data_IF_983687304181
#
_entry.id   IF_983687304181
#
_cell.length_a   1.000
_cell.length_b   1.000
_cell.length_c   1.000
_cell.angle_alpha   90.00
_cell.angle_beta   90.00
_cell.angle_gamma   90.00
#
_symmetry.space_group_name_H-M   'P 1'
#
loop_
_entity.id
_entity.type
_entity.pdbx_description
1 polymer ?
#
# COMPACT_ATOMS: atom_id res chain seq x y z
N UNK A 1 8.34 -50.48 30.25
CA UNK A 1 8.34 -49.96 28.94
C UNK A 1 7.19 -49.67 28.40
N UNK A 2 5.95 -48.61 28.37
CA UNK A 2 6.33 -47.01 28.52
C UNK A 2 5.45 -46.62 29.33
N UNK A 3 5.72 -45.59 30.15
CA UNK A 3 5.89 -44.14 30.05
C UNK A 3 4.18 -43.43 29.36
N UNK A 4 3.94 -42.71 30.08
CA UNK A 4 3.16 -41.31 30.28
C UNK A 4 2.24 -41.14 28.75
N UNK A 5 0.80 -40.94 29.18
CA UNK A 5 -0.25 -40.22 28.86
C UNK A 5 -0.53 -38.97 29.98
N UNK A 6 -0.06 -37.71 29.59
CA UNK A 6 -0.13 -37.13 30.88
C UNK A 6 -1.75 -36.58 31.36
N UNK A 7 -1.89 -36.71 32.67
CA UNK A 7 -2.58 -35.92 33.41
C UNK A 7 -3.05 -34.26 33.21
N UNK A 8 -3.35 -34.33 31.80
CA UNK A 8 -4.24 -32.77 31.44
C UNK A 8 -5.80 -32.95 31.76
N UNK A 9 -6.00 -34.23 31.14
CA UNK A 9 -7.56 -34.55 31.20
C UNK A 9 -8.47 -34.53 33.02
N UNK A 10 -7.71 -34.36 33.76
CA UNK A 10 -8.01 -34.82 35.41
C UNK A 10 -7.49 -33.33 36.49
N UNK A 11 -7.19 -32.08 35.84
CA UNK A 11 -7.50 -31.08 36.16
C UNK A 11 -8.76 -30.24 35.64
N UNK A 12 -9.30 -30.37 34.30
CA UNK A 12 -10.76 -29.96 34.04
C UNK A 12 -11.79 -30.30 35.16
N UNK A 13 -11.76 -31.35 35.89
CA UNK A 13 -13.24 -31.38 36.32
C UNK A 13 -13.09 -30.58 37.46
N UNK A 14 -12.45 -29.84 37.80
CA UNK A 14 -11.96 -29.01 39.52
C UNK A 14 -12.59 -27.48 39.25
N UNK A 15 -12.42 -27.28 37.99
CA UNK A 15 -12.21 -25.42 37.81
C UNK A 15 -14.12 -24.81 37.98
N UNK A 16 -14.40 -23.82 38.85
CA UNK A 16 -15.63 -23.37 38.79
C UNK A 16 -16.43 -23.20 37.61
N UNK A 17 -17.66 -23.62 37.72
CA UNK A 17 -18.36 -23.03 36.35
C UNK A 17 -17.99 -22.07 35.24
N UNK A 18 -17.67 -21.11 35.85
CA UNK A 18 -17.40 -19.87 35.16
C UNK A 18 -15.96 -20.30 34.88
N UNK A 19 -14.88 -20.75 35.09
CA UNK A 19 -13.43 -21.06 34.48
C UNK A 19 -14.00 -21.72 33.07
N UNK A 20 -14.79 -22.97 33.48
CA UNK A 20 -14.73 -23.85 32.26
C UNK A 20 -16.15 -23.17 30.89
N UNK A 21 -16.24 -22.09 31.71
CA UNK A 21 -16.84 -20.87 30.18
C UNK A 21 -15.61 -20.30 29.65
N UNK A 22 -14.64 -19.99 30.27
CA UNK A 22 -13.44 -19.27 29.08
C UNK A 22 -12.50 -19.82 29.03
N UNK A 23 -12.56 -21.37 28.79
CA UNK A 23 -11.89 -22.31 28.08
C UNK A 23 -12.50 -22.92 26.83
N UNK A 24 -13.74 -22.70 26.78
CA UNK A 24 -14.23 -23.21 25.06
C UNK A 24 -15.31 -22.04 24.69
N UNK A 25 -14.71 -20.67 25.43
CA UNK A 25 -15.17 -19.56 24.08
C UNK A 25 -13.73 -18.81 24.20
N UNK A 26 -12.72 -19.18 23.50
CA UNK A 26 -11.93 -18.54 22.38
C UNK A 26 -12.86 -17.46 21.33
N UNK A 27 -12.92 -15.97 22.06
CA UNK A 27 -14.08 -14.97 21.48
C UNK A 27 -14.11 -14.73 19.48
N UNK A 28 -14.83 -15.31 19.36
CA UNK A 28 -14.86 -15.19 17.86
C UNK A 28 -14.19 -13.84 17.41
N UNK A 29 -14.53 -12.45 18.11
CA UNK A 29 -13.81 -11.13 17.90
C UNK A 29 -11.80 -10.86 17.34
N UNK A 30 -11.55 -12.24 18.55
CA UNK A 30 -9.70 -11.86 18.18
C UNK A 30 -9.51 -13.28 17.01
N UNK A 31 -10.09 -14.04 16.51
CA UNK A 31 -10.10 -14.67 15.42
C UNK A 31 -10.11 -14.00 13.91
N UNK A 32 -11.35 -13.58 13.93
CA UNK A 32 -11.49 -12.61 12.89
C UNK A 32 -10.20 -11.44 12.80
N UNK A 33 -10.33 -10.36 13.76
CA UNK A 33 -9.60 -9.59 13.73
C UNK A 33 -7.81 -10.08 12.88
N UNK A 34 -7.65 -11.25 13.71
CA UNK A 34 -6.33 -11.71 13.03
C UNK A 34 -6.22 -12.17 11.37
N UNK A 35 -7.66 -12.12 11.13
CA UNK A 35 -7.88 -12.98 9.37
C UNK A 35 -7.86 -11.38 8.54
N UNK A 36 -8.95 -10.15 9.43
CA UNK A 36 -8.57 -9.14 8.66
C UNK A 36 -7.30 -8.48 8.36
N UNK A 37 -6.27 -8.52 9.77
CA UNK A 37 -4.68 -8.73 9.60
C UNK A 37 -3.94 -9.03 8.38
N UNK A 38 -3.78 -10.18 8.44
CA UNK A 38 -3.52 -11.19 7.48
C UNK A 38 -3.63 -10.56 5.86
N UNK A 39 -5.28 -10.34 5.92
CA UNK A 39 -5.57 -10.18 4.24
C UNK A 39 -4.91 -8.81 4.39
N UNK A 40 -4.88 -7.82 4.96
CA UNK A 40 -4.28 -6.65 4.92
C UNK A 40 -3.02 -6.81 4.54
N UNK A 41 -2.17 -7.28 4.99
CA UNK A 41 -0.40 -7.35 5.34
C UNK A 41 -0.87 -8.18 3.53
N UNK A 42 -1.55 -9.05 3.28
CA UNK A 42 -1.31 -9.56 1.59
C UNK A 42 -1.64 -9.14 0.78
N UNK A 43 -3.04 -7.90 0.96
CA UNK A 43 -3.10 -6.90 -0.06
C UNK A 43 -1.94 -6.49 0.32
N UNK A 44 -1.09 -4.79 1.44
CA UNK A 44 0.30 -4.02 1.05
C UNK A 44 1.32 -5.06 0.22
N UNK A 45 1.87 -6.72 0.44
CA UNK A 45 2.71 -7.22 -0.05
C UNK A 45 2.25 -7.39 -1.82
N UNK A 46 0.90 -8.05 -1.97
CA UNK A 46 0.80 -7.83 -3.51
C UNK A 46 1.45 -6.74 -4.41
N UNK A 47 0.78 -5.31 -3.64
CA UNK A 47 1.23 -4.03 -4.06
C UNK A 47 2.66 -3.95 -4.53
N UNK A 48 3.56 -4.21 -3.42
CA UNK A 48 5.28 -4.48 -3.67
C UNK A 48 5.54 -5.95 -4.34
N UNK A 49 5.15 -7.11 -4.34
CA UNK A 49 5.55 -7.92 -5.70
C UNK A 49 5.23 -7.40 -6.96
N UNK A 50 3.71 -6.86 -7.29
CA UNK A 50 3.50 -6.21 -8.43
C UNK A 50 4.15 -5.21 -8.93
N UNK A 51 5.17 -4.26 -8.16
CA UNK A 51 5.75 -3.17 -8.43
C UNK A 51 5.09 -2.40 -8.37
N UNK A 52 3.28 -2.15 -8.12
CA UNK A 52 2.76 -1.02 -8.07
C UNK A 52 3.72 0.41 -6.57
N UNK A 53 4.21 -0.41 -5.40
CA UNK A 53 4.31 0.38 -4.89
C UNK A 53 6.05 -0.27 -4.15
N UNK A 54 6.99 1.16 -3.63
CA UNK A 54 8.52 0.85 -3.57
C UNK A 54 8.92 1.28 -2.21
N UNK A 55 9.44 1.33 -1.39
CA UNK A 55 10.00 1.32 -0.35
C UNK A 55 9.94 2.95 0.38
N UNK A 56 9.58 3.79 -0.75
CA UNK A 56 9.31 5.08 -0.13
C UNK A 56 7.84 5.27 0.77
N UNK A 57 6.60 4.01 0.19
CA UNK A 57 5.51 4.06 0.78
C UNK A 57 5.76 3.60 2.05
N UNK A 58 6.65 2.86 2.52
CA UNK A 58 6.93 2.14 4.10
C UNK A 58 7.29 3.64 4.73
N UNK A 59 8.25 4.17 4.27
CA UNK A 59 8.18 5.74 4.74
C UNK A 59 7.29 6.79 5.07
N UNK A 60 6.50 6.46 4.48
CA UNK A 60 5.23 7.32 4.15
C UNK A 60 4.49 6.56 5.52
N UNK A 61 4.49 5.44 5.77
CA UNK A 61 3.85 5.16 6.58
C UNK A 61 4.63 5.19 7.64
N UNK A 62 5.51 5.08 7.92
CA UNK A 62 6.21 5.63 9.22
C UNK A 62 6.16 6.76 9.93
N UNK A 63 5.49 7.84 9.06
CA UNK A 63 5.45 8.95 9.01
C UNK A 63 3.62 9.13 10.42
N UNK A 64 3.50 8.06 10.02
CA UNK A 64 1.51 7.99 10.81
C UNK A 64 2.12 8.04 11.58
N UNK A 65 1.47 8.55 12.97
CA UNK A 65 1.14 8.15 14.39
C UNK A 65 -0.60 8.31 15.05
N UNK A 66 -0.33 8.33 16.51
CA UNK A 66 -1.43 8.24 17.11
C UNK A 66 -2.41 9.96 16.78
N UNK A 67 -1.79 10.73 16.76
CA UNK A 67 -2.29 12.39 16.61
C UNK A 67 -2.50 12.83 15.15
N UNK A 68 -2.20 11.39 14.13
CA UNK A 68 -2.50 11.60 12.81
C UNK A 68 -3.12 10.09 12.10
N UNK A 69 -3.90 9.94 12.55
CA UNK A 69 -4.43 8.31 12.33
C UNK A 69 -4.61 8.03 10.80
N UNK A 70 -4.70 9.32 10.21
CA UNK A 70 -5.04 8.47 8.77
C UNK A 70 -4.17 9.39 8.05
N UNK A 71 -2.89 9.50 8.25
CA UNK A 71 -2.36 10.79 7.38
C UNK A 71 -1.73 9.85 5.99
N UNK A 72 -1.49 8.92 6.02
CA UNK A 72 -1.61 8.08 4.47
C UNK A 72 -2.12 7.75 4.04
N UNK A 73 -3.71 7.61 4.09
CA UNK A 73 -4.70 8.12 3.14
C UNK A 73 -5.25 9.41 2.85
N UNK A 74 -4.94 10.26 3.63
CA UNK A 74 -4.59 11.99 3.31
C UNK A 74 -3.44 12.04 1.98
N UNK A 75 -2.82 11.86 1.98
CA UNK A 75 -1.59 12.33 1.34
C UNK A 75 -1.62 11.58 0.20
N UNK A 76 -1.83 9.82 -0.20
CA UNK A 76 -2.83 9.34 -1.11
C UNK A 76 -4.14 9.75 -2.06
N UNK A 77 -4.85 10.23 -1.13
CA UNK A 77 -6.42 10.82 -1.44
C UNK A 77 -5.84 12.69 -2.16
N UNK A 78 -4.63 13.06 -1.39
CA UNK A 78 -4.26 14.30 -2.32
C UNK A 78 -3.49 14.05 -3.52
N UNK A 79 -2.47 13.22 -3.86
CA UNK A 79 -1.94 12.80 -4.71
C UNK A 79 -2.87 12.57 -6.18
N UNK A 80 -3.72 11.65 -5.67
CA UNK A 80 -5.00 11.46 -6.74
C UNK A 80 -5.71 12.45 -7.59
N UNK A 81 -5.92 13.33 -6.30
CA UNK A 81 -6.97 14.84 -7.22
C UNK A 81 -5.57 15.75 -7.58
N UNK A 82 -4.61 15.68 -6.96
CA UNK A 82 -3.76 16.83 -7.79
C UNK A 82 -3.34 16.06 -9.33
N UNK A 83 -2.31 14.84 -9.14
CA UNK A 83 -2.37 14.18 -10.45
C UNK A 83 -2.99 13.98 -11.60
N UNK A 84 -4.46 13.86 -10.90
CA UNK A 84 -5.91 14.03 -11.83
C UNK A 84 -5.82 14.86 -12.81
N UNK A 85 -5.62 16.68 -12.13
CA UNK A 85 -5.10 17.95 -13.21
C UNK A 85 -4.50 17.78 -13.74
N UNK A 86 -2.54 17.31 -13.37
CA UNK A 86 -1.87 17.32 -14.23
C UNK A 86 -1.87 16.16 -15.66
N UNK A 87 -2.52 15.59 -15.24
CA UNK A 87 -2.87 14.51 -16.07
C UNK A 87 -3.80 15.27 -17.54
N UNK A 88 -4.49 15.76 -16.99
CA UNK A 88 -5.82 16.58 -17.67
C UNK A 88 -4.99 17.74 -18.22
N UNK A 89 -4.04 18.33 -18.00
CA UNK A 89 -3.16 19.48 -18.77
C UNK A 89 -2.05 18.94 -19.38
N UNK A 90 -1.43 17.78 -19.52
CA UNK A 90 -1.02 16.98 -20.12
C UNK A 90 -1.61 16.98 -21.53
N UNK A 91 -2.73 16.30 -21.46
CA UNK A 91 -3.74 15.87 -22.65
C UNK A 91 -3.49 17.28 -23.52
N UNK A 92 -4.20 18.34 -22.35
CA UNK A 92 -4.36 19.43 -23.48
C UNK A 92 -2.71 19.87 -24.42
N UNK A 93 -1.71 19.31 -23.39
CA UNK A 93 -0.49 20.04 -24.29
C UNK A 93 -0.02 18.69 -25.38
N UNK A 94 -0.56 17.80 -25.59
CA UNK A 94 -0.41 16.57 -26.63
C UNK A 94 -1.11 17.17 -27.72
N UNK A 95 -2.45 17.64 -27.28
CA UNK A 95 -3.43 18.21 -28.18
C UNK A 95 -2.98 19.29 -29.05
N UNK A 96 -2.04 20.08 -28.49
CA UNK A 96 -1.76 21.27 -29.08
C UNK A 96 -0.60 21.03 -30.54
N UNK A 97 -1.28 22.16 -31.28
CA UNK A 97 -0.34 22.13 -32.47
C UNK A 97 0.16 23.75 -32.92
N UNK A 98 1.54 23.86 -33.01
CA UNK A 98 2.52 23.21 -32.84
C UNK A 98 2.33 22.77 -30.91
N UNK A 99 3.07 21.63 -30.74
CA UNK A 99 3.51 21.00 -29.46
C UNK A 99 4.38 21.64 -28.52
N UNK A 100 4.04 22.12 -27.15
CA UNK A 100 5.03 22.96 -26.49
C UNK A 100 5.97 21.67 -25.58
N UNK A 101 6.61 21.10 -26.29
CA UNK A 101 7.42 19.49 -25.29
C UNK A 101 8.24 20.26 -24.47
N UNK A 102 8.28 21.93 -24.08
CA UNK A 102 9.17 22.48 -22.68
C UNK A 102 7.65 22.41 -21.44
N UNK A 103 6.33 22.99 -21.76
CA UNK A 103 5.59 22.87 -20.54
C UNK A 103 4.88 21.33 -20.52
N UNK A 104 5.43 20.05 -21.76
CA UNK A 104 5.04 18.90 -21.28
C UNK A 104 5.78 18.35 -20.58
N UNK A 105 7.67 18.14 -20.67
CA UNK A 105 8.29 18.32 -19.94
C UNK A 105 8.39 19.06 -18.31
N UNK A 106 7.44 20.04 -18.40
CA UNK A 106 7.64 20.46 -16.55
C UNK A 106 6.23 19.74 -16.28
N UNK A 107 5.41 19.89 -16.62
CA UNK A 107 4.36 18.68 -16.10
C UNK A 107 4.62 17.35 -16.03
N UNK A 108 5.13 17.47 -16.82
CA UNK A 108 5.72 15.29 -16.62
C UNK A 108 6.81 15.51 -15.59
N UNK A 109 7.91 16.32 -15.25
CA UNK A 109 8.73 16.19 -14.07
C UNK A 109 8.07 16.23 -12.34
N UNK A 110 6.91 17.18 -12.84
CA UNK A 110 6.19 17.38 -11.32
C UNK A 110 5.23 15.85 -10.82
N UNK A 111 4.67 15.74 -12.23
CA UNK A 111 3.92 14.15 -11.90
C UNK A 111 4.46 13.29 -11.81
N UNK A 112 5.97 12.90 -12.48
CA UNK A 112 6.77 12.42 -11.69
C UNK A 112 7.54 12.12 -10.26
N UNK A 113 7.94 13.32 -9.99
CA UNK A 113 8.23 13.66 -8.23
C UNK A 113 6.83 13.28 -7.59
N UNK A 114 5.81 13.89 -7.72
CA UNK A 114 4.41 13.76 -7.14
C UNK A 114 4.24 12.06 -6.78
N UNK A 115 4.55 11.15 -8.22
CA UNK A 115 4.76 10.04 -7.71
C UNK A 115 5.74 9.10 -7.30
N UNK A 116 6.54 9.80 -7.08
CA UNK A 116 8.45 9.19 -6.26
C UNK A 116 7.38 9.41 -4.94
N UNK A 117 6.78 10.93 -4.59
CA UNK A 117 6.71 10.99 -3.06
C UNK A 117 5.76 9.81 -2.33
N UNK A 118 4.75 9.34 -3.06
CA UNK A 118 4.00 8.39 -2.36
C UNK A 118 4.72 6.54 -2.82
N UNK A 119 5.53 6.45 -3.48
CA UNK A 119 6.28 5.22 -3.81
C UNK A 119 5.54 4.67 -4.81
N UNK A 120 4.79 5.56 -4.98
CA UNK A 120 4.00 4.63 -6.53
C UNK A 120 4.98 4.35 -8.05
N UNK A 121 5.58 3.12 -7.49
CA UNK A 121 7.14 2.99 -8.41
C UNK A 121 6.31 3.07 -9.74
N UNK A 122 5.54 1.70 -10.00
CA UNK A 122 5.51 1.53 -10.93
C UNK A 122 4.60 2.69 -12.23
N UNK A 123 3.72 3.80 -11.80
CA UNK A 123 3.50 5.02 -12.41
C UNK A 123 4.83 5.50 -12.64
N UNK A 124 5.90 5.62 -11.76
CA UNK A 124 6.96 6.35 -11.37
C UNK A 124 7.95 6.09 -13.05
N UNK A 125 8.30 4.50 -13.14
CA UNK A 125 8.90 4.26 -14.51
C UNK A 125 7.85 4.23 -15.84
N UNK A 126 6.34 4.93 -15.71
CA UNK A 126 6.31 4.97 -16.90
C UNK A 126 6.23 6.59 -17.53
N UNK A 127 6.29 7.03 -16.13
CA UNK A 127 6.48 8.94 -16.23
C UNK A 127 7.85 8.82 -17.01
N UNK A 128 8.92 8.17 -16.40
CA UNK A 128 10.22 7.95 -17.06
C UNK A 128 10.57 7.86 -17.95
N UNK A 129 9.67 6.66 -19.00
CA UNK A 129 9.81 6.43 -20.57
C UNK A 129 8.84 7.35 -21.12
N UNK A 130 8.08 8.19 -20.63
CA UNK A 130 6.99 8.95 -21.19
C UNK A 130 8.41 10.45 -21.47
N UNK A 131 9.12 10.65 -20.34
CA UNK A 131 9.99 11.63 -20.58
C UNK A 131 10.92 11.29 -21.47
N UNK A 132 11.48 10.24 -21.60
CA UNK A 132 12.17 9.91 -23.18
C UNK A 132 11.71 10.17 -24.49
N UNK A 133 10.91 9.97 -24.52
CA UNK A 133 9.74 10.46 -25.94
C UNK A 133 9.43 11.90 -26.00
N UNK A 134 9.44 12.86 -25.10
CA UNK A 134 8.97 13.89 -24.24
C UNK A 134 10.88 14.31 -25.25
N UNK A 135 11.56 13.98 -24.99
CA UNK A 135 12.98 14.37 -25.04
C UNK A 135 13.47 14.44 -26.66
N UNK A 136 13.01 13.20 -27.02
CA UNK A 136 13.17 13.15 -28.83
C UNK A 136 11.75 13.72 -29.52
N UNK A 137 10.94 14.91 -28.79
CA UNK A 137 9.93 15.52 -29.71
C UNK A 137 9.29 13.92 -30.20
N UNK A 138 8.84 13.13 -29.75
CA UNK A 138 8.39 12.05 -30.66
C UNK A 138 6.83 12.08 -30.30
N UNK A 139 6.31 12.46 -31.65
CA UNK A 139 4.77 13.26 -31.88
C UNK A 139 3.97 12.08 -31.57
N UNK A 140 4.60 10.43 -32.56
CA UNK A 140 3.51 9.27 -32.01
C UNK A 140 3.85 8.58 -30.61
N UNK A 141 4.91 8.63 -30.44
CA UNK A 141 5.23 8.12 -28.84
C UNK A 141 4.89 8.28 -27.50
N UNK A 142 4.85 10.15 -27.67
CA UNK A 142 4.33 10.77 -26.47
C UNK A 142 2.44 10.33 -26.24
N UNK A 143 2.00 10.87 -26.76
CA UNK A 143 0.87 10.18 -26.68
C UNK A 143 0.54 8.51 -26.32
N UNK A 144 1.32 7.61 -27.11
CA UNK A 144 0.97 6.29 -26.87
C UNK A 144 1.73 5.92 -25.14
N UNK A 145 2.85 6.49 -24.73
CA UNK A 145 3.47 6.38 -23.63
C UNK A 145 2.36 6.93 -22.50
N UNK A 146 2.01 7.94 -22.74
CA UNK A 146 1.29 8.95 -21.45
C UNK A 146 -0.05 8.26 -21.54
N UNK A 147 -0.60 7.16 -22.44
CA UNK A 147 -1.77 6.32 -22.35
C UNK A 147 -1.18 4.99 -21.42
N UNK A 148 -0.10 5.20 -21.25
CA UNK A 148 0.41 3.81 -20.07
C UNK A 148 0.51 4.30 -18.47
N UNK A 149 0.89 5.73 -18.39
CA UNK A 149 1.04 6.57 -17.55
C UNK A 149 -0.65 6.54 -16.63
N UNK A 150 -1.17 7.14 -17.49
CA UNK A 150 -2.90 6.76 -17.18
C UNK A 150 -3.53 5.76 -17.17
N UNK A 151 -3.11 4.43 -17.58
CA UNK A 151 -3.31 3.38 -17.25
C UNK A 151 -3.09 2.99 -15.76
N UNK A 152 -1.81 3.15 -15.58
CA UNK A 152 -0.79 2.42 -14.49
C UNK A 152 -1.44 3.61 -12.72
N UNK A 153 -1.66 4.74 -13.13
CA UNK A 153 -2.69 5.70 -12.29
C UNK A 153 -3.80 5.29 -11.90
N UNK A 154 -4.20 4.56 -13.06
CA UNK A 154 -6.27 4.48 -12.76
C UNK A 154 -5.74 3.18 -11.94
N UNK A 155 -5.09 2.29 -12.26
CA UNK A 155 -4.93 0.83 -11.68
C UNK A 155 -4.49 1.04 -9.94
N UNK A 156 -3.36 1.87 -9.90
CA UNK A 156 -3.06 2.20 -8.62
C UNK A 156 -4.30 2.72 -7.86
N UNK A 157 -4.80 4.09 -7.89
CA UNK A 157 -5.94 4.48 -7.31
C UNK A 157 -6.83 3.23 -6.72
N UNK A 158 -7.13 2.69 -7.97
CA UNK A 158 -8.52 1.23 -7.39
C UNK A 158 -7.80 0.26 -6.36
N UNK A 159 -6.44 -0.02 -6.84
CA UNK A 159 -5.94 -0.82 -5.69
C UNK A 159 -5.76 0.13 -4.68
N UNK A 160 -4.89 1.16 -4.27
CA UNK A 160 -4.79 1.80 -2.95
C UNK A 160 -6.80 1.87 -2.38
N UNK A 161 -7.25 2.32 -3.12
CA UNK A 161 -9.06 2.35 -2.76
C UNK A 161 -9.12 1.29 -1.80
N UNK A 162 -9.31 0.18 -2.58
CA UNK A 162 -9.37 -1.17 -1.86
C UNK A 162 -8.56 -1.71 -0.52
N UNK A 163 -7.74 -0.89 -0.42
CA UNK A 163 -6.62 -1.00 0.39
C UNK A 163 -6.99 -0.09 1.76
N UNK A 164 -7.36 1.00 0.99
CA UNK A 164 -7.62 1.61 2.29
C UNK A 164 -9.45 1.77 2.93
N UNK A 165 -10.11 1.14 1.83
CA UNK A 165 -11.23 0.61 2.71
C UNK A 165 -11.02 -0.72 3.12
N UNK A 166 -10.37 -1.91 3.43
CA UNK A 166 -9.95 -2.71 4.03
C UNK A 166 -9.93 -2.23 5.34
N UNK A 167 -8.91 -1.28 5.28
CA UNK A 167 -7.85 -1.05 6.31
C UNK A 167 -9.06 -0.33 7.53
N UNK A 168 -9.78 0.46 7.18
CA UNK A 168 -10.55 0.90 8.08
C UNK A 168 -11.68 -0.20 8.50
N UNK A 169 -11.76 -1.11 8.51
CA UNK A 169 -12.69 -2.72 9.05
C UNK A 169 -11.58 -3.01 10.36
N UNK A 170 -10.49 -2.53 10.41
CA UNK A 170 -8.96 -3.42 11.18
C UNK A 170 -10.12 -2.45 12.46
N UNK A 171 -9.85 -3.11 13.73
CA UNK A 171 -10.14 -2.35 15.03
C UNK A 171 -8.69 -1.62 15.28
N UNK A 172 -8.75 -0.05 15.58
CA UNK A 172 -7.37 0.45 15.30
C UNK A 172 -6.25 0.07 16.63
N UNK A 173 -7.01 -0.37 17.73
CA UNK A 173 -6.37 -1.54 18.49
C UNK A 173 -5.41 -2.94 18.33
N UNK A 174 -5.70 -3.20 16.91
CA UNK A 174 -4.87 -4.40 16.20
C UNK A 174 -4.01 -3.67 14.53
N UNK A 175 -4.33 -2.36 14.57
CA UNK A 175 -3.43 -1.69 13.82
C UNK A 175 -1.80 -1.63 13.92
N UNK A 176 -1.29 -1.90 15.10
CA UNK A 176 0.54 -1.67 15.49
C UNK A 176 1.09 -3.02 15.63
N UNK A 177 0.56 -4.33 15.43
CA UNK A 177 1.36 -5.18 14.87
C UNK A 177 1.87 -5.65 13.36
N UNK A 178 1.49 -4.60 12.36
CA UNK A 178 2.01 -5.14 11.34
C UNK A 178 3.88 -4.56 10.95
N UNK A 179 4.28 -4.15 12.06
CA UNK A 179 5.87 -3.79 11.75
C UNK A 179 6.69 -5.24 11.43
N UNK A 180 7.71 -5.15 10.92
CA UNK A 180 8.83 -6.24 10.49
C UNK A 180 9.33 -6.81 12.03
N UNK A 181 9.48 -8.03 11.59
CA UNK A 181 9.74 -8.40 12.30
C UNK A 181 11.27 -9.13 12.55
N UNK A 182 11.53 -8.46 13.79
CA UNK A 182 13.35 -8.13 13.87
C UNK A 182 13.67 -9.48 13.82
N UNK A 183 14.76 -8.89 12.59
CA UNK A 183 15.96 -9.79 12.35
C UNK A 183 16.61 -9.74 13.61
N UNK A 184 16.81 -11.01 14.51
CA UNK A 184 17.78 -11.56 15.70
C UNK A 184 18.59 -12.16 14.74
N UNK A 185 19.98 -11.68 14.35
CA UNK A 185 21.14 -12.31 14.05
C UNK A 185 21.85 -12.75 15.61
N UNK A 186 21.87 -14.09 15.61
CA UNK A 186 22.47 -14.25 16.62
C UNK A 186 24.26 -14.09 16.38
N UNK A 187 25.06 -13.82 17.23
CA UNK A 187 26.88 -12.61 16.85
C UNK A 187 27.12 -14.43 17.68
N UNK A 188 27.71 -15.50 16.97
CA UNK A 188 28.52 -16.55 17.74
C UNK A 188 29.55 -15.88 17.89
N UNK A 189 30.36 -15.94 19.13
CA UNK A 189 31.56 -15.67 19.52
C UNK A 189 32.63 -16.48 19.36
#
# INVERSE_FOLDING_TARGET
MALHISSALAVSARLHPLLRFCFHNTCPEMENASGLQRQLASMKKNLFDQGYLDEQFNQLEELQDESSPNFVEEVVTLFFRDSSRLMANIDQALEQCPRDFHRLHKLLHRLKGSASSIGAAKMKNECTSFGEFCSEENLEGCPRSFQKVKKEHTILRQKLESYFQSLSLVPSQLLRQVGPVDKATPSCS
#
